data_IF_824833133895
#
_entry.id   IF_824833133895
#
_cell.length_a   1.000
_cell.length_b   1.000
_cell.length_c   1.000
_cell.angle_alpha   90.00
_cell.angle_beta   90.00
_cell.angle_gamma   90.00
#
_symmetry.space_group_name_H-M   'P 1'
#
loop_
_entity.id
_entity.type
_entity.pdbx_description
1 polymer ?
#
# COMPACT_ATOMS: atom_id res chain seq x y z
N UNK A 1 -6.99 -16.99 -7.29
CA UNK A 1 -6.32 -15.59 -7.05
C UNK A 1 -4.69 -16.70 -7.41
N UNK A 2 -3.73 -16.77 -6.67
CA UNK A 2 -2.60 -17.55 -6.63
C UNK A 2 -2.27 -17.71 -7.90
N UNK A 3 -2.80 -19.14 -8.28
CA UNK A 3 -2.54 -20.26 -9.60
C UNK A 3 -2.43 -19.27 -10.75
N UNK A 4 -3.80 -18.72 -10.89
CA UNK A 4 -4.16 -18.12 -11.84
C UNK A 4 -3.22 -16.97 -12.20
N UNK A 5 -2.93 -15.95 -11.29
CA UNK A 5 -1.75 -15.22 -11.41
C UNK A 5 -0.13 -15.81 -11.80
N UNK A 6 0.29 -17.09 -11.23
CA UNK A 6 1.17 -18.06 -11.33
C UNK A 6 1.78 -18.25 -12.91
N UNK A 7 0.33 -18.62 -13.09
CA UNK A 7 0.25 -19.37 -14.56
C UNK A 7 0.43 -17.81 -15.84
N UNK A 8 -0.29 -16.75 -15.04
CA UNK A 8 -0.07 -15.67 -16.26
C UNK A 8 0.73 -14.67 -16.16
N UNK A 9 1.13 -14.48 -14.83
CA UNK A 9 2.44 -13.38 -14.54
C UNK A 9 3.49 -13.45 -15.76
N UNK A 10 4.05 -14.83 -16.01
CA UNK A 10 5.33 -14.73 -17.33
C UNK A 10 4.69 -14.35 -18.74
N UNK A 11 3.50 -14.77 -19.13
CA UNK A 11 2.77 -13.67 -20.38
C UNK A 11 2.38 -12.20 -20.55
N UNK A 12 2.41 -11.88 -19.07
CA UNK A 12 1.98 -10.68 -19.30
C UNK A 12 3.37 -9.39 -19.70
N UNK A 13 4.84 -9.40 -18.89
CA UNK A 13 6.11 -8.91 -19.80
C UNK A 13 5.99 -9.31 -21.38
N UNK A 14 5.76 -10.29 -21.94
CA UNK A 14 5.33 -10.36 -23.09
C UNK A 14 4.58 -9.35 -24.03
N UNK A 15 3.26 -8.89 -23.65
CA UNK A 15 2.54 -8.49 -24.07
C UNK A 15 2.36 -7.17 -24.10
N UNK A 16 2.83 -6.25 -22.95
CA UNK A 16 3.52 -5.21 -22.56
C UNK A 16 4.99 -4.70 -22.92
N UNK A 17 5.37 -4.08 -23.78
CA UNK A 17 6.57 -3.42 -24.15
C UNK A 17 7.17 -2.81 -22.46
N UNK A 18 8.59 -3.35 -22.86
CA UNK A 18 9.53 -2.57 -21.83
C UNK A 18 9.21 -3.51 -20.13
N UNK A 19 7.81 -3.88 -19.68
CA UNK A 19 7.72 -4.92 -18.49
C UNK A 19 8.83 -5.86 -18.77
N UNK A 20 9.41 -5.91 -17.34
CA UNK A 20 10.41 -6.84 -16.97
C UNK A 20 10.12 -8.16 -16.21
N UNK A 21 8.99 -7.47 -15.40
CA UNK A 21 8.62 -8.31 -14.15
C UNK A 21 7.27 -7.65 -14.07
N UNK A 22 6.02 -8.73 -13.17
CA UNK A 22 5.14 -7.87 -12.27
C UNK A 22 4.51 -8.67 -11.09
N UNK A 23 4.43 -8.38 -10.24
CA UNK A 23 3.50 -9.47 -9.33
C UNK A 23 2.39 -9.08 -8.93
N UNK A 24 1.18 -9.61 -8.45
CA UNK A 24 0.05 -9.58 -7.86
C UNK A 24 0.51 -10.01 -6.75
N UNK A 25 -0.16 -9.31 -5.43
CA UNK A 25 0.44 -9.56 -4.21
C UNK A 25 -0.99 -10.07 -3.39
N UNK A 26 -0.46 -11.57 -3.35
CA UNK A 26 -1.72 -12.26 -3.21
C UNK A 26 -2.58 -11.69 -1.33
N UNK A 27 -1.25 -11.70 -0.59
CA UNK A 27 -1.40 -11.24 1.03
C UNK A 27 -1.73 -9.53 1.04
N UNK A 28 -2.43 -8.76 -0.05
CA UNK A 28 -3.13 -7.44 -0.36
C UNK A 28 -4.20 -7.75 -0.86
N UNK A 29 -4.90 -9.02 -0.81
CA UNK A 29 -6.64 -9.37 -1.20
C UNK A 29 -6.41 -9.79 -3.01
N UNK A 30 -5.50 -10.43 -3.18
CA UNK A 30 -5.30 -10.98 -4.44
C UNK A 30 -4.99 -9.72 -5.37
N UNK A 31 -6.38 -9.01 -6.13
CA UNK A 31 -5.41 -8.27 -6.75
C UNK A 31 -5.39 -6.86 -6.35
N UNK A 32 -5.85 -6.30 -4.89
CA UNK A 32 -5.63 -4.30 -4.73
C UNK A 32 -4.10 -4.12 -5.35
N UNK A 33 -2.95 -4.87 -5.00
CA UNK A 33 -1.41 -4.47 -5.25
C UNK A 33 -0.81 -4.87 -6.13
N UNK A 34 -0.53 -4.07 -7.15
CA UNK A 34 0.64 -5.10 -7.79
C UNK A 34 2.08 -4.32 -7.73
N UNK A 35 3.18 -5.29 -7.64
CA UNK A 35 4.32 -4.39 -8.10
C UNK A 35 5.18 -5.08 -9.26
N UNK A 36 5.88 -3.74 -9.84
CA UNK A 36 5.78 -4.13 -11.22
C UNK A 36 7.71 -3.40 -11.70
N UNK A 37 8.36 -4.56 -12.52
CA UNK A 37 9.96 -3.50 -12.58
C UNK A 37 10.09 -3.54 -14.52
N UNK A 38 9.99 -1.88 -14.82
CA UNK A 38 9.79 -1.75 -15.90
C UNK A 38 10.96 -1.16 -16.65
N UNK A 39 11.11 -1.02 -17.69
CA UNK A 39 12.76 -0.10 -18.46
C UNK A 39 12.19 1.39 -18.53
N UNK A 40 13.61 1.63 -18.30
CA UNK A 40 13.00 3.05 -18.00
C UNK A 40 14.29 3.46 -19.37
N UNK A 41 13.86 3.90 -20.15
CA UNK A 41 15.42 3.86 -21.11
C UNK A 41 15.37 5.22 -21.98
N UNK A 42 14.30 6.43 -21.46
CA UNK A 42 13.76 7.02 -23.17
C UNK A 42 14.72 8.47 -22.58
N UNK A 43 15.58 8.59 -21.74
CA UNK A 43 16.71 9.90 -21.72
C UNK A 43 17.37 9.01 -20.84
N UNK A 44 18.85 8.25 -21.21
CA UNK A 44 19.97 7.95 -20.44
C UNK A 44 21.23 8.69 -20.22
N UNK A 45 21.12 10.05 -21.13
CA UNK A 45 22.16 10.78 -20.06
C UNK A 45 21.69 11.60 -19.22
N UNK A 46 21.03 11.57 -18.94
CA UNK A 46 20.19 12.26 -17.54
C UNK A 46 19.92 11.41 -16.45
N UNK A 47 19.84 12.46 -15.28
CA UNK A 47 19.23 11.61 -14.18
C UNK A 47 18.09 10.98 -14.25
N UNK A 48 18.00 9.76 -14.06
CA UNK A 48 16.58 9.06 -14.00
C UNK A 48 15.62 9.27 -13.37
N UNK A 49 14.67 9.76 -13.80
CA UNK A 49 13.29 10.07 -12.78
C UNK A 49 12.19 9.04 -13.95
N UNK A 50 10.84 8.99 -13.17
CA UNK A 50 9.81 8.23 -13.84
C UNK A 50 9.68 8.85 -15.39
N UNK A 51 9.44 8.00 -16.29
CA UNK A 51 9.13 8.29 -17.50
C UNK A 51 8.62 7.57 -18.58
N UNK A 52 9.07 6.30 -18.94
CA UNK A 52 8.90 4.96 -19.48
C UNK A 52 8.14 4.49 -18.65
N UNK A 53 8.76 4.20 -17.46
CA UNK A 53 8.31 3.30 -16.46
C UNK A 53 6.24 3.70 -16.38
N UNK A 54 6.10 5.20 -16.36
CA UNK A 54 4.66 5.73 -16.12
C UNK A 54 3.89 5.43 -17.62
N UNK A 55 4.42 5.14 -18.97
CA UNK A 55 3.51 4.49 -19.69
C UNK A 55 3.49 2.90 -19.90
N UNK A 56 4.33 2.44 -18.78
CA UNK A 56 4.61 0.80 -19.08
C UNK A 56 3.21 0.52 -17.88
N UNK A 57 2.90 1.50 -16.89
CA UNK A 57 2.16 1.72 -15.54
C UNK A 57 0.63 2.00 -16.39
N UNK A 58 0.50 2.59 -17.19
CA UNK A 58 -1.31 2.68 -17.69
C UNK A 58 -1.08 1.70 -18.58
N UNK A 59 -0.16 1.45 -19.42
CA UNK A 59 -0.50 -0.15 -20.40
C UNK A 59 -0.98 -1.72 -19.11
N UNK A 60 -0.36 -1.94 -17.91
CA UNK A 60 -0.24 -2.69 -16.82
C UNK A 60 -1.85 -1.99 -16.09
N UNK A 61 -2.70 -1.15 -16.46
CA UNK A 61 -3.47 -0.89 -15.59
C UNK A 61 -5.00 -0.96 -16.66
N UNK A 62 -4.46 -1.11 -17.78
CA UNK A 62 -5.16 -1.30 -19.01
C UNK A 62 -5.43 -3.42 -19.47
N UNK A 63 -4.83 -3.61 -18.66
CA UNK A 63 -4.17 -5.02 -19.37
C UNK A 63 -5.14 -6.65 -18.39
N UNK A 64 -5.53 -7.24 -18.85
CA UNK A 64 -6.29 -8.17 -18.16
C UNK A 64 -6.84 -8.14 -16.93
N UNK A 65 -6.78 -9.12 -16.35
CA UNK A 65 -6.51 -9.42 -14.43
C UNK A 65 -5.75 -7.84 -13.72
N UNK A 66 -4.76 -7.53 -14.90
CA UNK A 66 -3.80 -6.37 -13.73
C UNK A 66 -5.14 -4.98 -13.62
N UNK A 67 -5.75 -5.07 -14.76
CA UNK A 67 -6.69 -4.23 -14.42
C UNK A 67 -7.77 -3.62 -13.43
N UNK A 68 -7.57 -5.09 -12.53
CA UNK A 68 -8.49 -4.49 -11.27
C UNK A 68 -7.99 -3.83 -9.92
N UNK A 69 -6.50 -4.22 -10.01
CA UNK A 69 -5.48 -3.60 -9.25
C UNK A 69 -5.79 -1.98 -8.77
N UNK A 70 -5.77 -1.57 -7.86
CA UNK A 70 -6.18 0.08 -7.41
C UNK A 70 -4.67 0.73 -7.12
N UNK A 71 -3.43 0.12 -6.17
CA UNK A 71 -2.32 0.21 -6.36
C UNK A 71 -1.51 -0.61 -6.93
N UNK A 72 -0.52 0.34 -8.21
CA UNK A 72 0.36 0.05 -8.69
C UNK A 72 2.10 0.48 -8.32
N UNK A 73 2.95 -0.20 -7.59
CA UNK A 73 4.13 0.41 -7.74
C UNK A 73 5.09 -0.13 -8.59
N UNK A 74 5.88 0.56 -9.42
CA UNK A 74 6.46 0.34 -10.06
C UNK A 74 7.88 1.11 -10.56
N UNK A 75 9.04 0.19 -10.38
CA UNK A 75 10.41 0.59 -10.38
C UNK A 75 11.00 0.48 -11.45
N UNK A 76 11.83 1.22 -11.68
CA UNK A 76 13.06 0.97 -13.09
C UNK A 76 14.40 -0.12 -12.96
N UNK A 77 14.16 -1.34 -13.56
CA UNK A 77 14.78 -2.23 -13.60
C UNK A 77 16.62 -1.74 -13.81
N UNK A 78 16.63 -0.67 -14.14
CA UNK A 78 18.11 -0.42 -14.35
C UNK A 78 18.79 0.33 -13.06
N UNK A 79 17.58 0.91 -12.25
CA UNK A 79 18.38 0.81 -10.56
C UNK A 79 18.66 -0.18 -10.14
N UNK A 80 18.02 -1.35 -10.21
CA UNK A 80 18.97 -2.35 -9.83
C UNK A 80 18.39 -3.65 -10.78
N UNK A 81 19.58 -4.28 -11.25
CA UNK A 81 19.10 -5.35 -12.29
C UNK A 81 18.64 -6.55 -11.57
N UNK A 82 18.78 -6.77 -10.37
CA UNK A 82 18.65 -7.68 -9.56
C UNK A 82 17.52 -7.93 -8.68
N UNK A 83 16.66 -6.60 -9.37
CA UNK A 83 15.38 -6.22 -8.12
C UNK A 83 14.48 -7.59 -8.21
N UNK A 84 13.26 -8.18 -7.64
CA UNK A 84 12.27 -9.03 -7.64
C UNK A 84 11.31 -8.40 -6.85
N UNK A 85 10.38 -8.06 -7.87
CA UNK A 85 9.03 -7.92 -7.22
C UNK A 85 8.08 -8.93 -6.32
N UNK A 86 8.66 -10.35 -6.25
CA UNK A 86 8.26 -11.20 -5.46
C UNK A 86 8.75 -10.76 -4.02
N UNK A 87 9.91 -10.00 -3.55
CA UNK A 87 10.60 -9.69 -2.57
C UNK A 87 10.08 -8.58 -2.23
N UNK A 88 8.64 -8.64 -1.37
CA UNK A 88 8.19 -7.31 -1.47
C UNK A 88 8.64 -6.39 -0.43
N UNK A 89 9.25 -6.84 0.48
CA UNK A 89 10.06 -5.78 1.62
C UNK A 89 11.50 -5.34 1.12
N UNK A 90 12.02 -6.18 0.39
CA UNK A 90 13.18 -5.56 -0.33
C UNK A 90 12.66 -4.69 -1.88
N UNK A 91 11.23 -5.13 -1.97
CA UNK A 91 11.10 -4.24 -3.41
C UNK A 91 10.29 -3.14 -2.64
N UNK A 92 10.24 -2.91 -1.59
CA UNK A 92 9.06 -1.65 -1.09
C UNK A 92 10.75 -0.81 -0.21
N UNK A 93 11.28 -1.35 0.40
CA UNK A 93 12.84 -0.25 0.72
C UNK A 93 12.79 -0.09 -0.52
N UNK A 94 13.56 -0.53 -1.81
CA UNK A 94 14.27 0.08 -3.15
C UNK A 94 13.32 0.78 -3.71
N UNK A 95 12.17 1.14 -3.88
CA UNK A 95 11.28 2.29 -4.13
C UNK A 95 10.85 3.54 -3.37
N UNK A 96 11.02 2.99 -1.54
CA UNK A 96 11.17 4.56 -0.77
C UNK A 96 12.28 4.80 -1.06
N UNK A 97 13.34 4.35 -1.30
CA UNK A 97 14.35 5.10 -1.37
C UNK A 97 14.74 6.34 -2.29
N UNK A 98 13.71 5.70 -3.47
CA UNK A 98 13.90 6.88 -4.86
C UNK A 98 13.03 7.66 -5.05
N UNK A 99 11.73 7.28 -4.37
CA UNK A 99 10.09 7.61 -5.02
C UNK A 99 10.20 9.03 -4.55
N UNK A 100 9.92 10.07 -5.32
CA UNK A 100 9.46 11.87 -4.95
C UNK A 100 8.11 11.94 -4.81
N UNK A 101 7.42 12.06 -3.91
CA UNK A 101 5.83 12.23 -3.64
C UNK A 101 5.57 13.28 -4.30
N UNK A 102 6.36 14.62 -4.71
CA UNK A 102 5.88 15.67 -5.17
C UNK A 102 5.67 15.39 -6.56
N UNK A 103 5.83 14.93 -7.25
CA UNK A 103 5.80 14.13 -8.90
C UNK A 103 5.47 12.64 -9.56
N UNK A 104 5.79 11.61 -8.33
CA UNK A 104 5.92 10.40 -8.68
C UNK A 104 4.49 9.84 -8.08
N UNK A 105 3.10 10.15 -8.14
CA UNK A 105 1.76 9.94 -7.56
C UNK A 105 0.84 9.92 -8.68
N UNK A 106 0.41 9.33 -9.12
CA UNK A 106 -0.62 9.49 -10.19
C UNK A 106 -1.63 8.92 -10.10
N UNK A 107 -3.08 9.79 -10.03
CA UNK A 107 -3.77 8.92 -9.83
C UNK A 107 -5.20 9.22 -10.50
N UNK A 108 -6.29 7.75 -10.93
CA UNK A 108 -7.27 7.86 -11.76
C UNK A 108 -8.31 7.74 -11.07
N UNK A 109 -9.19 8.87 -10.55
CA UNK A 109 -10.50 8.81 -10.40
C UNK A 109 -11.63 8.29 -10.87
N UNK A 110 -12.67 7.96 -10.16
CA UNK A 110 -13.99 7.84 -11.15
C UNK A 110 -13.65 6.46 -11.82
N UNK A 111 -12.77 5.18 -11.27
CA UNK A 111 -13.04 4.42 -12.06
C UNK A 111 -13.85 3.07 -11.85
N UNK A 112 -13.04 1.98 -12.40
CA UNK A 112 -13.96 0.86 -12.00
C UNK A 112 -12.84 -0.25 -11.46
N UNK A 113 -13.56 -0.66 -10.30
CA UNK A 113 -13.11 -1.53 -8.91
C UNK A 113 -13.65 -3.13 -9.21
N UNK A 114 -12.65 -3.98 -8.49
CA UNK A 114 -12.81 -5.07 -8.26
C UNK A 114 -14.09 -5.15 -7.54
N UNK A 115 -15.31 -6.32 -7.69
CA UNK A 115 -16.34 -6.17 -7.16
C UNK A 115 -16.44 -6.93 -5.76
N UNK A 116 -15.23 -7.46 -5.34
CA UNK A 116 -15.31 -7.89 -3.91
C UNK A 116 -14.44 -6.66 -3.25
N UNK A 117 -13.71 -5.55 -4.01
CA UNK A 117 -13.29 -4.42 -3.40
C UNK A 117 -14.39 -3.57 -2.60
N UNK A 118 -14.41 -3.52 -1.17
CA UNK A 118 -15.70 -2.68 -1.01
C UNK A 118 -14.95 -1.23 0.11
N UNK A 119 -13.62 -1.04 -0.57
CA UNK A 119 -13.28 0.21 0.22
C UNK A 119 -13.44 1.20 -0.58
N UNK A 120 -14.38 1.71 -1.88
CA UNK A 120 -14.63 2.57 -2.59
C UNK A 120 -16.17 3.09 -2.44
N UNK A 121 -16.08 3.91 -2.85
CA UNK A 121 -17.44 5.14 -2.86
C UNK A 121 -18.86 4.07 -3.46
N UNK A 122 -18.46 3.37 -3.98
CA UNK A 122 -19.73 2.03 -4.01
C UNK A 122 -19.41 0.79 -4.89
N UNK A 123 -20.26 -0.25 -5.23
CA UNK A 123 -19.80 -1.20 -5.83
C UNK A 123 -19.24 -0.50 -7.17
N UNK A 124 -18.26 -1.73 -7.50
CA UNK A 124 -17.65 -1.58 -8.96
C UNK A 124 -16.95 0.03 -8.78
N UNK A 125 -16.99 0.76 -7.51
CA UNK A 125 -16.40 1.99 -8.06
C UNK A 125 -15.47 2.82 -7.16
N UNK A 126 -14.45 2.96 -7.55
CA UNK A 126 -12.70 3.63 -6.78
C UNK A 126 -12.14 4.71 -7.55
N UNK A 127 -11.23 4.24 -7.26
CA UNK A 127 -9.82 5.10 -7.54
C UNK A 127 -8.86 3.84 -8.08
N UNK A 128 -7.45 4.57 -8.99
CA UNK A 128 -6.34 3.82 -8.83
C UNK A 128 -5.33 4.45 -8.36
N UNK A 129 -3.86 4.05 -8.21
CA UNK A 129 -2.88 4.81 -8.31
C UNK A 129 -1.80 4.33 -8.88
N UNK A 130 -0.69 4.91 -9.86
CA UNK A 130 1.06 4.53 -10.00
C UNK A 130 1.58 4.75 -8.90
N UNK A 131 2.39 4.46 -8.56
CA UNK A 131 3.43 5.12 -7.84
C UNK A 131 4.70 4.87 -8.27
N UNK A 132 5.60 5.49 -8.84
CA UNK A 132 6.67 5.25 -9.78
C UNK A 132 8.29 5.72 -9.44
N UNK A 133 9.11 5.00 -9.01
CA UNK A 133 10.00 5.49 -8.97
C UNK A 133 11.22 4.93 -9.72
N UNK A 134 11.99 5.82 -10.39
CA UNK A 134 13.47 5.72 -11.06
C UNK A 134 14.52 6.60 -10.83
N UNK A 135 15.84 6.30 -10.77
CA UNK A 135 16.87 7.06 -10.00
C UNK A 135 17.35 6.90 -9.11
N UNK A 136 18.62 7.52 -8.47
CA UNK A 136 19.17 7.08 -7.54
C UNK A 136 18.51 7.50 -6.10
N UNK A 137 18.80 6.43 -5.14
CA UNK A 137 18.56 7.17 -3.65
C UNK A 137 18.43 8.34 -3.55
N UNK A 138 17.16 8.60 -3.00
CA UNK A 138 16.99 10.31 -2.67
C UNK A 138 16.94 10.59 -1.37
N UNK A 139 17.06 9.48 -0.51
CA UNK A 139 17.18 9.33 1.04
C UNK A 139 17.63 7.82 1.69
N UNK A 140 17.74 7.97 2.82
CA UNK A 140 18.05 6.36 3.69
C UNK A 140 17.08 6.37 4.26
N UNK A 141 16.17 5.25 4.67
CA UNK A 141 14.98 5.05 5.32
C UNK A 141 15.19 4.62 6.66
N UNK A 142 14.36 5.36 7.99
CA UNK A 142 14.93 4.87 9.05
C UNK A 142 14.02 3.61 9.49
N UNK A 143 15.15 2.57 10.18
CA UNK A 143 14.86 1.65 10.60
C UNK A 143 14.16 1.21 11.70
N UNK A 144 14.64 2.51 12.59
CA UNK A 144 13.37 2.44 14.15
C UNK A 144 13.29 4.14 14.26
N UNK A 145 12.10 3.82 15.30
CA UNK A 145 11.14 5.46 15.19
C UNK A 145 11.78 6.73 16.03
N UNK A 146 11.87 7.57 15.58
CA UNK A 146 12.60 8.75 16.20
C UNK A 146 12.27 8.69 17.63
N UNK A 147 13.38 8.78 18.54
CA UNK A 147 13.07 9.25 19.84
C UNK A 147 12.46 10.41 20.37
N UNK A 148 12.30 10.90 19.91
CA UNK A 148 11.27 12.72 20.04
C UNK A 148 10.35 12.44 19.28
N UNK A 149 9.86 11.78 18.88
CA UNK A 149 8.61 11.38 18.13
C UNK A 149 7.38 11.60 19.07
N UNK A 150 6.57 12.89 18.42
CA UNK A 150 5.31 13.08 18.81
C UNK A 150 4.35 13.03 17.90
N UNK A 151 2.96 12.61 18.45
CA UNK A 151 1.97 12.01 17.57
C UNK A 151 0.65 13.43 18.87
N UNK A 152 -0.25 13.59 17.18
CA UNK A 152 -1.42 14.89 17.87
C UNK A 152 -2.48 13.21 18.64
N UNK A 153 -3.23 14.13 19.51
CA UNK A 153 -4.47 13.85 20.49
C UNK A 153 -5.43 12.80 19.81
N UNK A 154 -4.97 11.67 20.38
CA UNK A 154 -6.28 10.18 19.85
C UNK A 154 -4.99 9.29 18.57
N UNK A 155 -4.13 9.75 18.63
CA UNK A 155 -3.06 9.23 17.87
C UNK A 155 -2.28 8.10 18.67
N UNK A 156 -1.49 6.84 18.61
CA UNK A 156 -0.88 6.40 19.99
C UNK A 156 -0.14 5.15 19.30
N UNK A 157 0.75 4.54 20.15
CA UNK A 157 1.33 3.12 19.51
C UNK A 157 2.05 3.61 18.24
N UNK A 158 3.12 4.42 17.99
CA UNK A 158 3.61 4.01 16.40
C UNK A 158 4.66 3.43 16.50
N UNK A 159 4.77 2.57 15.57
CA UNK A 159 5.92 1.08 14.97
C UNK A 159 5.88 1.16 13.96
N UNK A 160 7.28 0.79 14.02
CA UNK A 160 8.13 0.38 12.49
C UNK A 160 7.76 -0.63 12.05
N UNK A 161 6.93 -1.09 10.70
CA UNK A 161 6.82 -2.08 9.74
C UNK A 161 7.78 -2.67 9.23
N UNK A 162 8.24 -1.98 8.72
CA UNK A 162 9.52 -1.88 7.75
C UNK A 162 9.97 -0.89 7.91
N UNK A 163 11.92 -0.76 7.21
CA UNK A 163 12.61 0.82 7.06
C UNK A 163 11.74 2.04 6.39
N UNK A 164 11.17 2.80 6.57
CA UNK A 164 10.69 3.61 6.20
C UNK A 164 9.12 3.94 6.19
N UNK A 165 8.47 2.56 6.46
CA UNK A 165 7.19 2.44 6.79
C UNK A 165 7.31 2.96 8.13
N UNK A 166 5.86 3.41 8.79
CA UNK A 166 5.53 3.39 10.13
C UNK A 166 4.32 3.17 10.28
N UNK A 167 3.59 2.42 11.10
CA UNK A 167 2.04 2.50 11.23
C UNK A 167 1.77 2.93 13.04
N UNK A 168 0.60 3.87 12.59
CA UNK A 168 0.18 4.49 13.75
C UNK A 168 -1.34 4.55 13.98
N UNK A 169 -1.44 3.80 14.84
CA UNK A 169 -3.05 3.78 15.78
C UNK A 169 -3.50 5.19 15.52
N UNK A 170 -4.65 4.90 15.04
CA UNK A 170 -5.62 6.24 14.74
C UNK A 170 -6.92 6.19 15.84
N UNK A 171 -7.80 7.53 15.44
CA UNK A 171 -8.91 7.18 16.27
C UNK A 171 -9.91 6.07 15.44
N UNK A 172 -10.95 5.63 16.00
CA UNK A 172 -12.12 5.35 14.92
C UNK A 172 -12.29 5.91 13.90
N UNK A 173 -12.98 5.23 12.71
CA UNK A 173 -13.44 5.90 11.39
C UNK A 173 -15.02 6.13 11.65
N UNK A 174 -15.63 7.37 12.10
CA UNK A 174 -16.89 7.76 11.97
C UNK A 174 -17.80 7.82 10.77
N UNK A 175 -18.74 7.47 10.84
CA UNK A 175 -20.11 8.55 9.86
C UNK A 175 -19.95 10.13 9.92
N UNK A 176 -19.68 10.30 8.92
CA UNK A 176 -19.83 11.89 9.22
C UNK A 176 -18.81 12.90 10.01
N UNK A 177 -18.10 13.81 8.83
CA UNK A 177 -17.44 14.59 9.55
C UNK A 177 -16.25 14.94 10.00
N UNK A 178 -15.65 13.92 10.73
CA UNK A 178 -14.41 13.53 11.80
C UNK A 178 -13.20 12.83 11.19
N UNK A 179 -13.46 12.62 9.89
CA UNK A 179 -12.29 11.26 8.77
C UNK A 179 -11.41 12.55 8.36
N UNK A 180 -11.84 13.64 7.60
CA UNK A 180 -10.56 14.10 6.98
C UNK A 180 -10.36 15.29 8.28
N UNK A 181 -11.05 14.98 8.90
CA UNK A 181 -10.68 15.80 10.29
C UNK A 181 -9.26 15.78 10.93
N UNK A 182 -9.51 14.41 11.55
CA UNK A 182 -9.02 13.41 12.18
C UNK A 182 -7.31 13.50 11.07
N UNK A 183 -7.16 12.71 10.26
CA UNK A 183 -6.33 12.83 9.57
C UNK A 183 -5.46 14.29 9.01
N UNK A 184 -6.37 15.17 8.82
CA UNK A 184 -5.78 16.37 8.75
C UNK A 184 -5.40 16.88 9.58
N UNK A 185 -5.84 16.37 10.98
CA UNK A 185 -4.98 17.56 12.34
C UNK A 185 -3.17 16.30 12.37
N UNK A 186 -3.57 15.08 12.03
CA UNK A 186 -2.61 14.50 12.13
C UNK A 186 -1.19 14.65 10.83
N UNK A 187 -1.74 14.98 9.29
CA UNK A 187 -0.93 15.80 8.61
C UNK A 187 -0.36 17.16 9.39
N UNK A 188 -1.34 17.66 9.44
CA UNK A 188 -0.74 19.31 9.96
C UNK A 188 0.29 19.23 10.96
N UNK A 189 -0.38 18.73 12.27
CA UNK A 189 0.89 18.40 12.81
C UNK A 189 2.22 17.55 12.86
N UNK A 190 2.10 17.08 11.88
CA UNK A 190 3.63 15.78 11.37
C UNK A 190 3.89 17.58 10.42
N UNK A 191 3.59 17.94 9.93
CA UNK A 191 4.33 19.14 9.15
C UNK A 191 4.90 20.02 10.02
N UNK A 192 4.86 20.11 11.09
CA UNK A 192 5.60 20.92 11.91
C UNK A 192 6.87 20.33 12.96
N UNK A 193 7.02 18.78 12.45
CA UNK A 193 7.63 17.37 13.66
C UNK A 193 9.20 17.37 12.43
N UNK A 194 10.16 17.46 12.79
CA UNK A 194 11.08 17.09 11.33
C UNK A 194 11.29 15.97 12.04
N UNK A 195 11.41 14.73 13.06
CA UNK A 195 11.31 13.39 13.54
C UNK A 195 11.10 12.63 12.20
N UNK A 196 10.24 13.32 11.09
CA UNK A 196 9.72 12.17 9.89
C UNK A 196 10.66 11.85 9.08
N UNK A 197 11.92 12.62 8.55
CA UNK A 197 12.96 12.07 7.81
C UNK A 197 13.27 10.35 7.53
N UNK A 198 13.50 9.81 6.70
CA UNK A 198 13.46 8.94 6.70
C UNK A 198 12.40 8.12 6.30
N UNK A 199 11.00 8.11 6.76
CA UNK A 199 9.63 7.71 6.97
C UNK A 199 8.84 8.48 5.78
N UNK A 200 9.42 7.79 4.48
CA UNK A 200 8.22 8.58 3.16
C UNK A 200 7.20 8.00 3.38
N UNK A 201 6.71 6.58 4.52
CA UNK A 201 5.41 6.14 4.21
C UNK A 201 4.85 5.91 5.50
N UNK A 202 3.13 6.48 5.71
CA UNK A 202 2.86 6.47 7.42
C UNK A 202 1.49 5.40 6.92
N UNK A 203 1.40 4.77 7.63
CA UNK A 203 0.42 4.13 7.58
C UNK A 203 -0.97 4.36 8.99
N UNK A 204 -2.01 4.88 8.73
CA UNK A 204 -3.17 5.14 9.99
C UNK A 204 -3.82 3.91 9.55
N UNK A 205 -3.86 3.16 11.25
CA UNK A 205 -4.51 1.83 11.26
C UNK A 205 -5.78 1.97 13.02
N UNK A 206 -6.42 0.81 12.73
CA UNK A 206 -6.94 0.83 14.24
C UNK A 206 -5.68 0.12 15.14
N UNK A 207 -5.35 -0.62 14.74
CA UNK A 207 -4.33 -1.36 16.00
C UNK A 207 -2.60 -1.64 14.83
N UNK A 208 -1.73 -0.56 15.58
CA UNK A 208 -0.44 -0.77 14.95
C UNK A 208 0.19 -2.05 15.32
N UNK A 209 -0.09 -2.67 16.16
CA UNK A 209 0.62 -3.46 16.98
C UNK A 209 0.48 -4.82 16.12
N UNK A 210 -0.84 -5.00 15.49
CA UNK A 210 -1.62 -5.94 14.85
C UNK A 210 -0.88 -5.58 13.20
N UNK A 211 -0.97 -4.75 13.17
CA UNK A 211 -0.52 -4.16 11.58
C UNK A 211 0.92 -4.58 11.03
N UNK A 212 2.18 -4.35 12.38
CA UNK A 212 3.46 -5.12 12.09
C UNK A 212 3.50 -5.85 12.89
N UNK A 213 2.84 -7.02 13.14
CA UNK A 213 3.18 -8.42 13.56
C UNK A 213 4.02 -9.18 12.05
N UNK A 214 3.20 -8.89 10.94
CA UNK A 214 3.84 -9.05 9.70
C UNK A 214 3.85 -8.66 8.86
N UNK A 215 4.41 -8.71 7.80
CA UNK A 215 4.56 -8.02 6.36
C UNK A 215 3.03 -8.26 5.63
N UNK A 216 2.28 -9.66 6.18
CA UNK A 216 0.93 -9.99 5.68
C UNK A 216 -0.24 -8.72 6.21
N UNK A 217 0.17 -8.78 7.56
CA UNK A 217 -1.37 -7.80 8.29
C UNK A 217 -0.57 -6.90 7.67
N UNK A 218 0.54 -6.23 7.19
CA UNK A 218 0.50 -5.32 7.21
C UNK A 218 -0.12 -4.57 5.73
N UNK A 219 0.48 -5.34 4.92
CA UNK A 219 -0.10 -5.57 3.46
C UNK A 219 -1.93 -5.64 3.00
N UNK A 220 -2.38 -6.18 4.01
CA UNK A 220 -3.58 -7.14 3.82
C UNK A 220 -4.49 -5.62 4.02
N UNK A 221 -4.19 -5.18 5.63
CA UNK A 221 -4.60 -4.03 6.42
C UNK A 221 -4.79 -2.54 5.51
N UNK A 222 -3.21 -2.88 4.77
CA UNK A 222 -3.00 -1.01 4.23
C UNK A 222 -4.21 -1.08 2.42
N UNK A 223 -4.04 -2.07 1.83
CA UNK A 223 -4.27 -2.18 0.64
C UNK A 223 -5.34 -3.00 0.78
N UNK A 224 -6.17 -3.71 1.71
CA UNK A 224 -7.68 -3.37 1.12
C UNK A 224 -8.59 -2.95 1.98
N UNK A 225 -8.25 -1.97 2.96
CA UNK A 225 -8.99 -0.98 3.67
C UNK A 225 -9.32 0.54 3.10
N UNK A 226 -7.91 0.25 2.15
CA UNK A 226 -7.99 1.95 1.19
C UNK A 226 -8.63 1.63 -0.18
N UNK A 227 -9.37 3.13 -0.44
CA UNK A 227 -9.17 3.62 -1.99
C UNK A 227 -8.20 4.65 -2.04
N UNK A 228 -7.45 4.69 -3.10
CA UNK A 228 -6.30 5.81 -3.05
C UNK A 228 -6.56 7.01 -2.86
N UNK A 229 -7.77 7.26 -3.90
CA UNK A 229 -7.70 8.64 -3.95
C UNK A 229 -8.71 9.40 -2.82
N UNK A 230 -9.38 8.82 -2.08
CA UNK A 230 -9.79 9.13 -0.58
C UNK A 230 -9.26 9.02 0.39
N UNK A 231 -8.09 7.76 0.58
CA UNK A 231 -7.64 7.34 1.91
C UNK A 231 -6.03 8.09 1.89
N UNK A 232 -5.33 8.21 0.50
CA UNK A 232 -4.24 8.70 0.49
C UNK A 232 -4.06 10.14 0.78
N UNK A 233 -3.58 10.87 2.11
CA UNK A 233 -3.31 12.18 2.15
C UNK A 233 -1.64 11.85 2.31
N UNK A 234 -0.90 13.78 3.10
CA UNK A 234 0.00 13.75 2.45
C UNK A 234 0.54 14.60 3.66
N UNK A 235 1.76 14.75 4.30
CA UNK A 235 2.29 15.94 5.32
C UNK A 235 3.06 16.84 3.85
N UNK A 236 2.15 17.96 4.29
CA UNK A 236 2.78 19.23 3.21
C UNK A 236 2.06 18.96 2.11
N UNK A 237 0.99 18.42 2.04
CA UNK A 237 0.00 17.90 0.63
C UNK A 237 -0.16 19.01 -0.11
N UNK A 238 -0.19 19.49 -1.24
CA UNK A 238 -0.44 20.07 -2.57
C UNK A 238 -0.97 19.74 -3.53
N UNK A 239 -1.75 20.61 -4.57
CA UNK A 239 -2.49 20.33 -5.33
C UNK A 239 -2.00 21.13 -6.55
N UNK A 240 -0.70 20.90 -7.23
CA UNK A 240 -0.56 22.18 -8.40
C UNK A 240 -0.78 21.48 -9.59
N UNK A 241 -1.97 22.46 -10.01
CA UNK A 241 -3.22 21.93 -11.68
C UNK A 241 -4.21 20.77 -11.06
N UNK A 242 -3.53 19.80 -11.71
CA UNK A 242 -4.10 18.22 -12.05
C UNK A 242 -3.19 17.32 -11.36
N UNK A 243 -2.21 18.15 -10.70
CA UNK A 243 -1.35 17.28 -9.89
C UNK A 243 -1.11 17.02 -8.71
N UNK A 244 -1.00 15.74 -7.48
CA UNK A 244 -1.19 16.28 -6.51
C UNK A 244 0.15 14.94 -5.88
N UNK A 245 0.53 15.72 -4.17
CA UNK A 245 1.63 15.54 -4.03
C UNK A 245 1.72 15.98 -2.52
N UNK A 246 2.86 15.30 -2.23
CA UNK A 246 3.40 16.16 -0.78
C UNK A 246 4.92 16.32 -0.71
N UNK A 247 4.76 16.78 0.28
CA UNK A 247 6.50 17.18 0.25
C UNK A 247 7.52 16.54 1.50
N UNK A 248 6.77 15.74 2.48
CA UNK A 248 7.35 15.01 3.28
C UNK A 248 6.90 13.34 2.87
N UNK A 249 5.96 13.18 3.93
CA UNK A 249 5.21 11.74 3.94
C UNK A 249 4.47 11.28 3.55
N UNK A 250 3.98 10.72 2.74
CA UNK A 250 2.80 9.72 2.13
C UNK A 250 2.10 9.25 3.26
N UNK A 251 0.84 9.39 3.36
CA UNK A 251 -0.09 9.00 4.45
C UNK A 251 -0.91 7.94 3.94
N UNK A 252 -0.88 7.00 4.10
CA UNK A 252 -2.63 6.03 3.76
C UNK A 252 -3.15 6.07 5.09
N UNK A 253 -4.73 6.21 4.90
CA UNK A 253 -5.70 6.11 5.80
C UNK A 253 -6.12 4.37 5.76
N UNK A 254 -5.98 3.52 6.28
CA UNK A 254 -6.07 2.19 6.69
C UNK A 254 -6.79 1.93 7.40
N UNK A 255 -7.91 2.67 8.44
CA UNK A 255 -8.64 2.45 9.26
C UNK A 255 -9.96 1.69 8.60
N UNK A 256 -10.66 1.03 9.78
CA UNK A 256 -11.79 -0.06 8.80
C UNK A 256 -12.94 1.09 9.19
N UNK A 257 -14.04 1.76 7.73
CA UNK A 257 -14.79 2.72 7.63
C UNK A 257 -15.74 1.74 7.91
N UNK A 258 -16.96 2.72 8.20
CA UNK A 258 -18.49 2.30 8.49
C UNK A 258 -19.04 1.16 7.85
N UNK A 259 -18.77 1.69 6.32
CA UNK A 259 -19.38 1.11 5.38
C UNK A 259 -18.52 -0.17 4.69
N UNK A 260 -17.42 -0.56 5.55
CA UNK A 260 -17.00 -1.94 5.34
C UNK A 260 -18.07 -3.05 5.64
N UNK A 261 -17.60 -4.46 5.23
CA UNK A 261 -18.24 -5.42 6.19
C UNK A 261 -17.57 -5.59 7.56
N UNK A 262 -18.30 -6.16 8.36
CA UNK A 262 -17.72 -6.14 9.57
C UNK A 262 -16.66 -7.32 9.99
N UNK A 263 -15.30 -7.15 10.28
CA UNK A 263 -14.68 -8.47 10.42
C UNK A 263 -15.57 -9.29 11.03
N UNK A 264 -14.75 -10.66 10.09
CA UNK A 264 -15.35 -12.35 10.58
C UNK A 264 -15.06 -12.74 12.08
N UNK A 265 -16.19 -11.93 12.74
CA UNK A 265 -15.55 -12.75 14.20
C UNK A 265 -16.22 -14.27 14.58
N UNK A 266 -15.50 -14.70 14.98
CA UNK A 266 -15.63 -16.09 15.60
C UNK A 266 -16.20 -16.31 16.60
N UNK A 267 -17.51 -17.27 16.58
CA UNK A 267 -18.15 -17.36 17.62
C UNK A 267 -17.38 -18.32 18.81
N UNK A 268 -17.42 -17.66 20.04
CA UNK A 268 -16.52 -18.05 20.75
C UNK A 268 -16.88 -19.29 21.56
N UNK A 269 -18.28 -19.89 20.95
CA UNK A 269 -18.85 -21.08 21.51
C UNK A 269 -18.82 -22.16 20.53
N UNK A 270 -18.36 -21.68 19.26
CA UNK A 270 -18.39 -22.78 18.07
C UNK A 270 -16.75 -23.20 18.07
N UNK A 271 -16.29 -21.91 18.23
CA UNK A 271 -14.74 -21.97 18.05
C UNK A 271 -14.19 -23.21 19.04
N UNK A 272 -14.97 -23.26 20.47
CA UNK A 272 -15.02 -23.92 21.32
C UNK A 272 -15.65 -25.43 21.41
N UNK A 273 -16.82 -25.42 20.26
CA UNK A 273 -17.09 -26.84 19.86
C UNK A 273 -16.16 -27.43 19.02
N UNK A 274 -15.30 -26.89 18.18
CA UNK A 274 -14.75 -27.17 16.91
C UNK A 274 -13.38 -27.60 17.78
N UNK A 275 -12.66 -26.73 18.88
CA UNK A 275 -11.53 -27.37 19.55
C UNK A 275 -11.36 -28.53 20.17
N UNK A 276 -13.34 -28.77 20.70
CA UNK A 276 -13.57 -30.05 21.41
C UNK A 276 -13.48 -31.41 20.49
N UNK A 277 -13.18 -30.72 19.42
CA UNK A 277 -13.38 -32.17 18.39
C UNK A 277 -11.88 -32.48 18.08
N UNK A 278 -10.68 -31.40 19.01
CA UNK A 278 -9.50 -31.73 18.39
C UNK A 278 -8.76 -32.13 19.70
N UNK A 279 -9.42 -32.58 21.07
CA UNK A 279 -8.64 -32.78 22.37
C UNK A 279 -8.39 -34.21 21.59
N UNK A 280 -7.76 -35.11 23.24
CA UNK A 280 -7.81 -36.37 23.13
C UNK A 280 -8.59 -37.06 23.11
N UNK A 281 -8.87 -38.24 22.26
CA UNK A 281 -10.08 -38.68 22.28
C UNK A 281 -11.51 -38.04 21.64
N UNK A 282 -11.43 -37.00 21.18
CA UNK A 282 -12.32 -36.28 19.67
C UNK A 282 -12.30 -36.67 18.78
N UNK A 283 -13.60 -37.01 17.96
CA UNK A 283 -13.33 -37.15 16.56
C UNK A 283 -12.45 -36.34 15.59
N UNK A 284 -11.61 -35.51 15.78
CA UNK A 284 -10.96 -35.32 14.78
C UNK A 284 -9.44 -35.01 15.73
N UNK A 285 -9.17 -35.67 16.53
CA UNK A 285 -7.86 -35.72 17.53
C UNK A 285 -6.89 -36.13 16.39
N UNK A 286 -5.49 -35.31 16.17
CA UNK A 286 -4.26 -35.35 15.31
C UNK A 286 -4.16 -35.33 14.02
N UNK A 287 -5.89 -34.57 13.82
CA UNK A 287 -5.86 -33.71 12.70
C UNK A 287 -6.42 -32.14 12.50
N UNK A 288 -7.25 -31.79 13.69
CA UNK A 288 -6.70 -30.32 13.87
C UNK A 288 -6.79 -30.03 15.24
#
# INVERSE_FOLDING_TARGET
GRLIHEITAPMVPREISGLRAVHAVDAAGVHPLLLAVGSERYCPYRERFPQEIITIANALLGFGQCSLAKYLFIVAGEDNPSIDCSRVDEYLCHFLERVDWRRDVHFQTRTTMDTLDYSGTGLNRGSKVIMAAAGPGIRELAGSLPGDLRLPPGFHSPVMVLPGIMAVAAPPCESGDTLEKAVGLFTRFMENTDCIQGIPMIVLVDDSAFCSESLRNFLWITFTRSDPASDIHGVGSFTDHRHWGCTRSLVIDARLKPHHAPPLVEDPKITRKVERLGVKGGSLYGII
#
